data_IF_118094430743
#
_entry.id   IF_118094430743
#
_cell.length_a   1.000
_cell.length_b   1.000
_cell.length_c   1.000
_cell.angle_alpha   90.00
_cell.angle_beta   90.00
_cell.angle_gamma   90.00
#
_symmetry.space_group_name_H-M   'P 1'
#
loop_
_entity.id
_entity.type
_entity.pdbx_description
1 polymer ?
#
# COMPACT_ATOMS: atom_id res chain seq x y z
N UNK A 1 -18.88 -1.54 4.55
CA UNK A 1 -18.52 -0.91 3.35
C UNK A 1 -16.91 -1.33 3.26
N UNK A 2 -17.15 -2.22 1.56
CA UNK A 2 -16.02 -2.76 1.60
C UNK A 2 -15.39 -1.66 0.26
N UNK A 3 -13.68 -1.63 1.04
CA UNK A 3 -13.32 -0.80 -0.14
C UNK A 3 -12.29 -1.46 -1.32
N UNK A 4 -12.61 -1.76 -2.49
CA UNK A 4 -12.51 -2.50 -3.75
C UNK A 4 -11.40 -1.59 -4.02
N UNK A 5 -10.31 -1.79 -3.39
CA UNK A 5 -8.63 -1.64 -3.98
C UNK A 5 -8.33 -2.01 -5.62
N UNK A 6 -9.17 -1.52 -6.43
CA UNK A 6 -8.76 -2.14 -7.55
C UNK A 6 -6.86 -1.44 -7.74
N UNK A 7 -6.44 -2.84 -8.41
CA UNK A 7 -4.89 -3.10 -7.94
C UNK A 7 -4.95 -2.64 -9.77
N UNK A 8 -3.95 -1.19 -9.94
CA UNK A 8 -3.79 -0.55 -11.03
C UNK A 8 -3.54 -2.07 -12.11
N UNK A 9 -4.10 -1.97 -13.31
CA UNK A 9 -4.00 -3.22 -14.01
C UNK A 9 -2.67 -2.77 -14.74
N UNK A 10 -1.42 -3.76 -14.25
CA UNK A 10 0.08 -3.83 -14.46
C UNK A 10 0.47 -4.43 -15.66
N UNK A 11 0.65 -4.41 -17.06
CA UNK A 11 1.23 -4.75 -18.05
C UNK A 11 2.40 -5.11 -17.93
N UNK A 12 3.14 -6.13 -18.73
CA UNK A 12 4.07 -7.02 -18.54
C UNK A 12 5.46 -6.52 -18.26
N UNK A 13 5.93 -6.55 -17.24
CA UNK A 13 7.51 -5.96 -16.65
C UNK A 13 8.76 -6.16 -17.51
N UNK A 14 9.57 -4.71 -17.73
CA UNK A 14 10.78 -5.07 -18.11
C UNK A 14 11.60 -5.16 -16.57
N UNK A 15 12.19 -5.85 -16.54
CA UNK A 15 13.23 -5.75 -14.95
C UNK A 15 13.14 -4.39 -13.74
N UNK A 16 13.27 -3.45 -14.58
CA UNK A 16 12.78 -2.00 -13.89
C UNK A 16 11.55 -1.77 -13.80
N UNK A 17 10.57 -2.40 -13.72
CA UNK A 17 9.47 -1.80 -13.31
C UNK A 17 8.39 -2.49 -12.38
N UNK A 18 9.42 -3.85 -11.77
CA UNK A 18 9.09 -4.41 -10.95
C UNK A 18 9.33 -3.23 -9.20
N UNK A 19 10.62 -2.66 -8.94
CA UNK A 19 10.73 -2.01 -8.16
C UNK A 19 9.65 -0.73 -7.84
N UNK A 20 9.26 0.11 -9.23
CA UNK A 20 8.72 0.83 -9.02
C UNK A 20 7.03 0.28 -9.03
N UNK A 21 6.58 -1.01 -9.19
CA UNK A 21 5.41 -0.90 -8.88
C UNK A 21 5.33 -1.80 -7.28
N UNK A 22 6.32 -1.93 -6.53
CA UNK A 22 6.64 -2.05 -5.58
C UNK A 22 6.72 -0.77 -4.48
N UNK A 23 6.87 -0.01 -4.79
CA UNK A 23 6.23 1.51 -4.65
C UNK A 23 5.62 1.99 -4.51
N UNK A 24 5.29 1.56 -5.71
CA UNK A 24 3.33 1.92 -5.64
C UNK A 24 2.52 1.70 -5.11
N UNK A 25 2.74 0.52 -4.62
CA UNK A 25 1.87 -0.20 -3.96
C UNK A 25 2.37 0.09 -1.70
N UNK A 26 3.52 1.28 -1.99
CA UNK A 26 3.30 1.73 -0.72
C UNK A 26 4.97 0.95 0.41
N UNK A 27 5.49 0.12 -0.22
CA UNK A 27 6.16 -0.70 0.14
C UNK A 27 7.53 0.23 0.07
N UNK A 28 8.62 0.56 1.29
CA UNK A 28 9.66 0.74 1.56
C UNK A 28 10.72 0.43 0.71
N UNK A 29 11.33 1.17 0.25
CA UNK A 29 12.87 0.78 0.06
C UNK A 29 13.70 -0.15 0.64
N UNK A 30 14.00 0.02 1.73
CA UNK A 30 14.43 -0.57 2.58
C UNK A 30 13.91 -2.63 2.35
N UNK A 31 12.52 -2.92 2.38
CA UNK A 31 11.90 -3.96 2.23
C UNK A 31 12.00 -4.21 1.15
N UNK A 32 11.91 -3.45 -0.02
CA UNK A 32 11.94 -4.02 -1.46
C UNK A 32 13.33 -4.73 -1.70
N UNK A 33 14.47 -4.34 -1.15
CA UNK A 33 15.66 -4.80 -1.07
C UNK A 33 15.42 -6.14 -0.23
N UNK A 34 14.94 -6.84 0.58
CA UNK A 34 15.34 -7.42 1.80
C UNK A 34 14.28 -8.64 0.65
N UNK A 35 13.09 -8.24 0.01
CA UNK A 35 11.83 -9.28 -0.72
C UNK A 35 12.31 -9.21 -2.16
N UNK A 36 12.96 -8.49 -3.23
CA UNK A 36 12.88 -8.58 -4.09
C UNK A 36 13.49 -9.75 -4.83
N UNK A 37 14.56 -10.07 -3.87
CA UNK A 37 15.39 -11.57 -4.45
C UNK A 37 14.48 -13.02 -4.94
N UNK A 38 13.39 -12.59 -3.56
CA UNK A 38 12.89 -13.99 -3.78
C UNK A 38 11.44 -13.80 -4.24
N UNK A 39 11.02 -12.55 -5.26
CA UNK A 39 9.85 -12.32 -6.41
C UNK A 39 10.06 -12.67 -7.47
N UNK A 40 9.32 -13.77 -7.70
CA UNK A 40 9.02 -13.91 -9.25
C UNK A 40 8.51 -13.55 -9.85
N UNK A 41 8.19 -13.12 -11.19
CA UNK A 41 7.01 -13.03 -11.93
C UNK A 41 6.56 -13.87 -12.84
N UNK A 42 5.31 -14.52 -12.19
CA UNK A 42 4.50 -15.94 -12.97
C UNK A 42 3.45 -15.02 -13.67
N UNK A 43 3.48 -14.79 -15.13
CA UNK A 43 2.27 -14.35 -15.69
C UNK A 43 1.70 -12.50 -15.40
N UNK A 44 3.03 -12.07 -14.92
CA UNK A 44 2.15 -10.20 -14.45
C UNK A 44 2.63 -10.25 -13.01
N UNK A 45 2.37 -11.57 -12.30
CA UNK A 45 1.88 -11.62 -11.12
C UNK A 45 3.37 -12.05 -10.55
N UNK A 46 3.33 -10.56 -9.55
CA UNK A 46 4.86 -11.02 -8.20
C UNK A 46 4.40 -12.46 -7.41
N UNK A 47 4.94 -12.89 -7.47
CA UNK A 47 5.05 -14.61 -6.79
C UNK A 47 5.91 -14.72 -5.72
N UNK A 48 5.54 -14.07 -4.62
CA UNK A 48 6.66 -15.13 -3.48
C UNK A 48 7.00 -16.43 -3.55
N UNK A 49 8.45 -16.67 -3.55
CA UNK A 49 8.80 -18.11 -3.55
C UNK A 49 9.86 -18.62 -1.77
N UNK A 50 9.85 -17.73 -1.27
CA UNK A 50 10.43 -17.96 0.34
C UNK A 50 9.30 -17.54 1.14
N UNK A 51 9.21 -17.93 1.87
CA UNK A 51 8.81 -18.26 3.58
C UNK A 51 8.56 -17.08 4.12
N UNK A 52 10.07 -16.38 4.51
CA UNK A 52 10.56 -15.48 5.02
C UNK A 52 9.81 -13.90 4.56
N UNK A 53 10.09 -13.91 3.13
CA UNK A 53 9.37 -13.21 2.24
C UNK A 53 7.53 -12.70 2.67
N UNK A 54 6.87 -13.59 2.75
CA UNK A 54 5.57 -13.64 3.77
C UNK A 54 5.58 -13.35 4.66
N UNK A 55 6.36 -13.35 5.64
CA UNK A 55 6.41 -12.55 6.62
C UNK A 55 6.48 -11.39 6.93
N UNK A 56 7.88 -10.61 5.62
CA UNK A 56 8.36 -9.63 5.30
C UNK A 56 6.70 -8.23 5.06
N UNK A 57 6.16 -9.54 4.09
CA UNK A 57 5.01 -8.73 3.07
C UNK A 57 3.86 -8.37 4.51
N UNK A 58 3.86 -9.21 5.31
CA UNK A 58 2.67 -9.54 6.23
C UNK A 58 2.98 -8.47 7.18
N UNK A 59 4.37 -7.96 7.72
CA UNK A 59 4.48 -6.76 8.61
C UNK A 59 4.18 -5.60 7.90
N UNK A 60 4.93 -5.55 6.30
CA UNK A 60 4.92 -3.96 5.70
C UNK A 60 2.98 -4.15 5.80
N UNK A 61 2.10 -5.11 5.13
CA UNK A 61 0.39 -5.33 5.34
C UNK A 61 0.23 -4.36 6.67
N UNK A 62 0.65 -5.25 8.09
CA UNK A 62 0.05 -4.25 9.04
C UNK A 62 0.72 -2.68 9.27
N UNK A 63 1.78 -2.85 8.75
CA UNK A 63 1.83 -1.00 8.99
C UNK A 63 1.34 -0.30 8.38
N UNK A 64 1.11 -0.80 7.13
CA UNK A 64 -0.10 0.03 6.13
C UNK A 64 -1.38 -0.08 7.28
N UNK A 65 -2.16 -0.85 7.40
CA UNK A 65 -3.53 -0.78 8.25
C UNK A 65 -2.97 0.01 9.49
N UNK A 66 -2.24 0.33 10.41
CA UNK A 66 -2.12 1.60 11.11
C UNK A 66 -1.71 2.81 10.32
N UNK A 67 -1.17 2.74 9.39
CA UNK A 67 -1.42 3.96 8.56
C UNK A 67 -2.52 4.77 8.49
N UNK A 68 -3.64 3.44 7.47
CA UNK A 68 -4.46 3.99 7.03
C UNK A 68 -5.36 4.74 8.11
N UNK A 69 -5.44 3.90 9.67
CA UNK A 69 -6.49 4.05 10.56
C UNK A 69 -6.07 5.44 11.27
N UNK A 70 -4.96 5.89 11.10
CA UNK A 70 -4.27 7.07 11.51
C UNK A 70 -4.66 8.04 10.79
N UNK A 71 -4.69 8.04 9.26
CA UNK A 71 -4.81 8.97 8.13
C UNK A 71 -6.25 9.28 8.27
N UNK A 72 -7.54 7.91 8.46
CA UNK A 72 -8.61 8.00 8.53
C UNK A 72 -9.19 8.84 9.93
N UNK A 73 -8.50 8.71 11.27
CA UNK A 73 -8.91 9.57 12.38
C UNK A 73 -8.17 11.06 12.19
N UNK A 74 -7.36 11.08 11.32
CA UNK A 74 -7.06 12.79 11.23
C UNK A 74 -7.85 13.83 10.03
N UNK A 75 -8.33 12.84 9.02
CA UNK A 75 -9.21 13.44 8.25
C UNK A 75 -10.76 13.45 8.66
N UNK A 76 -11.10 12.57 9.86
CA UNK A 76 -12.29 12.37 10.94
C UNK A 76 -11.60 13.55 11.41
N UNK A 77 -11.35 14.32 12.07
CA UNK A 77 -10.78 15.24 12.74
C UNK A 77 -11.41 17.01 11.77
N UNK A 78 -10.52 16.51 10.89
CA UNK A 78 -10.44 17.45 9.74
C UNK A 78 -11.77 18.00 9.46
N UNK A 79 -12.67 16.91 9.03
CA UNK A 79 -14.03 17.46 8.84
C UNK A 79 -15.35 17.41 9.68
N UNK A 80 -14.77 17.08 11.08
CA UNK A 80 -15.32 18.27 12.20
C UNK A 80 -15.30 19.18 12.28
N UNK A 81 -13.71 19.94 12.26
CA UNK A 81 -13.34 21.62 11.98
C UNK A 81 -14.55 22.43 11.04
N UNK A 82 -14.21 21.64 9.55
CA UNK A 82 -14.93 21.89 8.59
C UNK A 82 -16.42 22.17 8.65
N UNK A 83 -16.86 21.14 9.49
CA UNK A 83 -18.29 21.02 9.43
C UNK A 83 -18.90 22.11 10.32
N UNK A 84 -17.80 22.59 11.93
CA UNK A 84 -18.07 23.51 12.57
C UNK A 84 -18.21 24.89 11.97
N UNK A 85 -17.29 25.05 11.17
CA UNK A 85 -17.26 26.34 10.00
C UNK A 85 -18.65 26.29 9.42
N UNK A 86 -19.25 25.40 8.53
CA UNK A 86 -20.45 25.89 8.16
C UNK A 86 -21.52 26.06 9.06
N UNK A 87 -21.55 25.63 9.92
CA UNK A 87 -22.84 25.78 11.05
C UNK A 87 -22.54 27.46 11.46
N UNK A 88 -21.55 28.11 11.80
CA UNK A 88 -21.27 29.21 12.21
C UNK A 88 -21.48 30.41 11.28
N UNK A 89 -21.04 30.02 9.92
CA UNK A 89 -21.18 31.09 8.72
C UNK A 89 -22.89 30.82 7.90
N UNK A 90 -23.40 30.00 7.78
CA UNK A 90 -25.01 30.04 7.67
C UNK A 90 -26.04 30.67 8.26
#
# INVERSE_FOLDING_TARGET
MTVHVTVVSMGPPRHGQRIRQLLDAGLSTATIHTVLPCLTDRAGQLTPICSDTIEDLHREQARFEASIEALVASRDAISSVIDAGRTVNG
#
